data_IF_340512086549
#
_entry.id   IF_340512086549
#
_cell.length_a   1.000
_cell.length_b   1.000
_cell.length_c   1.000
_cell.angle_alpha   90.00
_cell.angle_beta   90.00
_cell.angle_gamma   90.00
#
_symmetry.space_group_name_H-M   'P 1'
#
loop_
_entity.id
_entity.type
_entity.pdbx_description
1 polymer ?
#
# COMPACT_ATOMS: atom_id res chain seq x y z
N UNK A 1 5.69 -14.32 -16.56
CA UNK A 1 6.89 -14.11 -15.32
C UNK A 1 6.06 -13.12 -14.68
N UNK A 2 5.00 -13.53 -14.36
CA UNK A 2 4.31 -12.11 -13.09
C UNK A 2 3.71 -13.01 -12.32
N UNK A 3 3.91 -13.56 -11.21
CA UNK A 3 3.60 -14.41 -10.68
C UNK A 3 4.15 -14.52 -8.71
N UNK A 4 4.88 -13.45 -8.66
CA UNK A 4 5.75 -13.17 -7.26
C UNK A 4 5.30 -12.03 -6.92
N UNK A 5 4.07 -11.25 -7.04
CA UNK A 5 3.19 -10.81 -5.57
C UNK A 5 1.86 -11.37 -5.61
N UNK A 6 1.94 -12.80 -5.28
CA UNK A 6 0.56 -13.22 -5.28
C UNK A 6 -0.30 -12.99 -4.08
N UNK A 7 -1.57 -12.51 -4.03
CA UNK A 7 -2.77 -11.72 -3.16
C UNK A 7 -2.20 -11.38 -1.57
N UNK A 8 -1.36 -12.79 -0.46
CA UNK A 8 -1.00 -12.75 0.55
C UNK A 8 0.67 -11.96 0.33
N UNK A 9 1.00 -11.38 -0.24
CA UNK A 9 2.17 -10.41 -0.22
C UNK A 9 1.53 -9.07 -0.04
N UNK A 10 0.81 -8.69 -0.85
CA UNK A 10 -0.27 -7.53 -0.39
C UNK A 10 -0.71 -7.45 1.12
N UNK A 11 -1.44 -8.54 1.23
CA UNK A 11 -2.28 -7.98 2.74
C UNK A 11 -1.34 -8.08 3.48
N UNK A 12 0.27 -8.97 3.34
CA UNK A 12 1.05 -9.01 4.60
C UNK A 12 1.40 -7.16 4.55
N UNK A 13 1.91 -6.69 3.25
CA UNK A 13 2.00 -5.32 3.23
C UNK A 13 1.63 -4.75 3.60
N UNK A 14 0.31 -4.83 3.77
CA UNK A 14 -0.93 -3.23 3.76
C UNK A 14 -1.06 -3.52 5.13
N UNK A 15 -0.50 -4.95 5.87
CA UNK A 15 -0.83 -4.85 7.41
C UNK A 15 0.59 -4.13 8.12
N UNK A 16 1.46 -4.61 7.69
CA UNK A 16 3.09 -4.56 8.30
C UNK A 16 3.81 -2.98 7.63
N UNK A 17 3.22 -2.52 6.78
CA UNK A 17 4.29 -1.37 6.22
C UNK A 17 3.13 -0.29 6.22
N UNK A 18 4.19 0.55 7.86
CA UNK A 18 3.57 2.22 8.52
C UNK A 18 4.40 2.87 7.41
N UNK A 19 3.40 4.03 6.83
CA UNK A 19 3.61 5.02 6.01
C UNK A 19 3.29 6.42 7.08
N UNK A 20 4.53 7.21 7.03
CA UNK A 20 4.25 8.63 8.07
C UNK A 20 3.18 9.53 7.32
N UNK A 21 3.38 9.13 5.63
CA UNK A 21 2.21 10.08 4.82
C UNK A 21 0.49 9.74 5.33
N UNK A 22 0.55 8.38 5.86
CA UNK A 22 -0.73 8.21 6.52
C UNK A 22 -0.84 8.73 7.75
N UNK A 23 -0.16 9.53 8.17
CA UNK A 23 0.06 9.87 10.06
C UNK A 23 0.84 8.59 10.59
N UNK A 24 1.65 7.85 10.12
CA UNK A 24 2.11 7.12 10.35
C UNK A 24 1.35 5.47 11.08
N UNK A 25 0.61 5.20 9.88
CA UNK A 25 -0.35 4.11 9.73
C UNK A 25 -0.07 3.39 8.88
N UNK A 26 -0.55 1.85 8.96
CA UNK A 26 -0.07 0.63 7.59
C UNK A 26 -1.54 1.17 6.88
N UNK A 27 -1.28 0.43 5.77
CA UNK A 27 -2.57 0.81 4.67
C UNK A 27 -4.08 0.36 5.59
N UNK A 28 -4.06 -0.66 5.93
CA UNK A 28 -5.26 -1.66 6.75
C UNK A 28 -5.85 -0.68 7.91
N UNK A 29 -4.93 0.19 8.85
CA UNK A 29 -4.97 0.90 9.38
C UNK A 29 -5.87 2.71 8.79
N UNK A 30 -5.40 2.81 8.04
CA UNK A 30 -5.96 4.47 7.18
C UNK A 30 -7.51 3.72 6.73
N UNK A 31 -7.42 2.75 6.05
CA UNK A 31 -8.60 2.35 5.89
C UNK A 31 -9.69 2.21 6.73
N UNK A 32 -9.19 1.46 7.79
CA UNK A 32 -10.27 1.19 9.51
C UNK A 32 -10.42 3.03 9.96
N UNK A 33 -9.36 3.67 9.64
CA UNK A 33 -9.64 5.26 9.95
C UNK A 33 -10.77 6.10 9.26
N UNK A 34 -10.97 5.07 7.90
CA UNK A 34 -11.92 6.36 6.84
C UNK A 34 -11.34 6.74 6.50
N UNK A 35 -9.67 6.32 6.10
CA UNK A 35 -9.31 7.12 4.43
C UNK A 35 -10.00 6.92 3.57
N UNK A 36 -10.21 7.20 2.38
CA UNK A 36 -10.55 6.79 1.07
C UNK A 36 -9.55 6.07 0.36
N UNK A 37 -9.74 4.73 0.02
CA UNK A 37 -8.84 3.97 -0.55
C UNK A 37 -8.06 3.96 -1.39
N UNK A 38 -8.59 4.75 -2.37
CA UNK A 38 -7.87 5.69 -3.81
C UNK A 38 -6.58 6.88 -3.35
N UNK A 39 -6.57 7.39 -2.28
CA UNK A 39 -5.47 8.12 -1.79
C UNK A 39 -4.80 6.50 -0.90
N UNK A 40 -5.43 6.27 0.10
CA UNK A 40 -4.54 5.58 0.38
C UNK A 40 -3.61 4.85 -0.87
N UNK A 41 -3.87 3.88 -1.98
CA UNK A 41 -3.31 3.55 -3.41
C UNK A 41 -1.76 4.64 -3.54
N UNK A 42 -2.44 5.98 -3.40
CA UNK A 42 -1.79 6.95 -3.72
C UNK A 42 -0.04 6.47 -3.42
N UNK A 43 -0.38 7.01 -1.95
CA UNK A 43 0.39 7.00 -0.39
C UNK A 43 1.26 5.88 -1.21
N UNK A 44 0.68 4.46 -1.39
CA UNK A 44 1.71 3.42 -1.30
C UNK A 44 2.35 3.25 -2.76
N UNK A 45 2.04 3.98 -3.81
CA UNK A 45 2.67 4.12 -4.66
C UNK A 45 3.77 5.09 -4.42
N UNK A 46 3.64 5.99 -4.10
CA UNK A 46 4.33 7.04 -3.53
C UNK A 46 5.93 6.45 -2.74
N UNK A 47 5.69 6.08 -1.29
CA UNK A 47 6.19 5.31 -0.94
C UNK A 47 6.95 4.37 -1.43
N UNK A 48 6.77 3.21 -2.01
CA UNK A 48 7.18 2.27 -2.97
C UNK A 48 7.78 2.51 -3.85
N UNK A 49 7.75 3.87 -4.56
CA UNK A 49 8.24 4.08 -5.40
C UNK A 49 8.62 3.50 -7.18
N UNK A 50 7.02 2.92 -6.77
CA UNK A 50 6.52 1.95 -7.82
C UNK A 50 5.54 3.38 -9.08
N UNK A 51 6.88 3.76 -9.41
CA UNK A 51 6.84 4.29 -11.34
C UNK A 51 6.38 3.34 -11.84
N UNK A 52 5.20 2.87 -12.34
CA UNK A 52 4.83 2.80 -13.40
C UNK A 52 5.32 1.36 -14.21
N UNK A 53 6.07 0.68 -13.59
CA UNK A 53 7.30 -0.42 -14.63
C UNK A 53 6.95 -1.53 -14.54
N UNK A 54 5.69 -1.82 -14.40
CA UNK A 54 4.66 -3.13 -14.80
C UNK A 54 4.07 -2.41 -16.20
N UNK A 55 4.86 -2.95 -16.82
CA UNK A 55 4.67 -3.17 -18.24
C UNK A 55 4.97 -4.18 -18.62
#
# INVERSE_FOLDING_TARGET
MYAHFGEGYAESFASDHVMSELGGRTVRQALEAGWEAKDVWRVVCETQGVSALLR
#
